data_IF_859055520780
#
_entry.id   IF_859055520780
#
_cell.length_a   1.000
_cell.length_b   1.000
_cell.length_c   1.000
_cell.angle_alpha   90.00
_cell.angle_beta   90.00
_cell.angle_gamma   90.00
#
_symmetry.space_group_name_H-M   'P 1'
#
loop_
_entity.id
_entity.type
_entity.pdbx_description
1 polymer ?
#
# COMPACT_ATOMS: atom_id res chain seq x y z
N UNK A 1 -21.27 14.54 -2.86
CA UNK A 1 -19.55 14.28 -3.02
C UNK A 1 -19.38 13.73 -1.96
N UNK A 2 -18.77 12.05 -2.04
CA UNK A 2 -18.10 11.85 -0.64
C UNK A 2 -16.62 11.57 -0.83
N UNK A 3 -16.17 12.38 0.25
CA UNK A 3 -14.89 12.11 0.16
C UNK A 3 -14.14 11.34 1.51
N UNK A 4 -13.15 10.47 1.51
CA UNK A 4 -12.33 10.01 2.63
C UNK A 4 -11.04 10.64 3.22
N UNK A 5 -10.54 10.42 4.40
CA UNK A 5 -9.49 10.71 4.63
C UNK A 5 -9.19 9.68 5.47
N UNK A 6 -7.50 9.67 5.84
CA UNK A 6 -6.51 9.10 6.51
C UNK A 6 -7.15 9.73 8.17
N UNK A 7 -7.23 9.09 9.58
CA UNK A 7 -7.08 9.67 10.43
C UNK A 7 -6.36 9.05 11.59
N UNK A 8 -5.68 9.67 12.53
CA UNK A 8 -5.34 9.27 13.79
C UNK A 8 -6.36 9.13 14.60
N UNK A 9 -7.48 9.47 14.59
CA UNK A 9 -8.69 10.13 15.66
C UNK A 9 -9.95 10.29 14.65
N UNK A 10 -11.40 10.16 15.76
CA UNK A 10 -12.54 10.53 14.93
C UNK A 10 -12.96 12.03 14.83
N UNK A 11 -12.33 12.57 14.71
CA UNK A 11 -12.51 14.35 15.05
C UNK A 11 -12.11 14.80 13.61
N UNK A 12 -12.11 15.97 13.12
CA UNK A 12 -11.76 16.63 12.07
C UNK A 12 -10.68 17.54 12.69
N UNK A 13 -10.14 17.42 13.57
CA UNK A 13 -9.28 18.15 13.95
C UNK A 13 -8.06 16.93 14.16
N UNK A 14 -8.42 16.24 14.49
CA UNK A 14 -7.39 14.83 14.19
C UNK A 14 -6.33 14.79 13.07
N UNK A 15 -5.36 14.74 13.47
CA UNK A 15 -3.84 14.72 12.39
C UNK A 15 -4.50 13.55 11.45
N UNK A 16 -3.84 13.61 9.88
CA UNK A 16 -4.04 12.97 8.83
C UNK A 16 -2.61 11.74 9.29
N UNK A 17 -3.52 10.48 9.18
CA UNK A 17 -2.25 9.39 9.36
C UNK A 17 -1.94 9.04 8.27
N UNK A 18 -0.40 8.68 8.21
CA UNK A 18 0.51 8.93 6.94
C UNK A 18 0.27 7.81 6.09
N UNK A 19 -0.12 6.78 7.20
CA UNK A 19 -0.49 5.56 6.26
C UNK A 19 -1.92 4.80 5.77
N UNK A 20 -2.09 4.80 4.43
CA UNK A 20 -3.42 4.69 4.14
C UNK A 20 -3.84 3.14 4.43
N UNK A 21 -3.42 2.08 4.45
CA UNK A 21 -4.02 0.67 4.18
C UNK A 21 -3.72 0.15 6.43
N UNK A 22 -3.15 1.66 7.07
CA UNK A 22 -2.48 1.14 8.35
C UNK A 22 -3.34 1.82 9.03
N UNK A 23 -3.78 3.42 8.92
CA UNK A 23 -4.90 3.77 9.36
C UNK A 23 -5.64 3.85 10.71
N UNK A 24 -5.74 4.34 11.55
CA UNK A 24 -6.59 3.93 12.59
C UNK A 24 -8.36 4.31 12.31
N UNK A 25 -8.14 5.36 11.54
CA UNK A 25 -10.10 5.54 11.29
C UNK A 25 -9.89 6.32 9.89
N UNK A 26 -10.88 6.29 9.31
CA UNK A 26 -11.10 7.03 8.25
C UNK A 26 -12.42 7.71 8.53
N UNK A 27 -12.31 9.53 8.04
CA UNK A 27 -13.30 10.10 8.01
C UNK A 27 -13.70 10.06 7.00
N UNK A 28 -15.17 10.36 6.86
CA UNK A 28 -15.80 10.26 5.40
C UNK A 28 -16.72 11.66 5.41
N UNK A 29 -16.19 12.04 4.81
CA UNK A 29 -17.38 13.55 4.69
C UNK A 29 -17.66 13.93 3.38
N UNK A 30 -18.86 14.84 3.35
CA UNK A 30 -19.57 15.67 2.03
C UNK A 30 -18.78 17.03 2.12
N UNK A 31 -17.58 17.60 1.65
CA UNK A 31 -17.09 18.84 1.90
C UNK A 31 -17.96 19.86 1.47
N UNK A 32 -18.99 19.53 0.71
CA UNK A 32 -20.19 21.03 1.04
C UNK A 32 -21.20 21.21 1.82
N UNK A 33 -21.45 20.30 2.38
CA UNK A 33 -22.23 20.49 3.60
C UNK A 33 -21.45 19.88 5.66
N UNK A 34 -20.04 19.50 5.19
CA UNK A 34 -19.25 19.24 6.47
C UNK A 34 -20.14 18.52 7.13
N UNK A 35 -20.78 17.49 6.72
CA UNK A 35 -21.49 16.47 7.51
C UNK A 35 -20.15 15.03 6.82
N UNK A 36 -20.37 14.31 8.58
CA UNK A 36 -18.38 13.40 8.40
C UNK A 36 -19.65 12.48 9.48
N UNK A 37 -19.06 11.54 8.84
CA UNK A 37 -18.52 9.97 9.50
C UNK A 37 -17.12 9.29 9.79
N UNK A 38 -17.14 8.83 11.17
CA UNK A 38 -15.79 8.57 11.27
C UNK A 38 -15.68 6.94 11.81
N UNK A 39 -15.09 5.92 10.65
CA UNK A 39 -15.26 4.69 10.69
C UNK A 39 -13.66 4.43 11.40
N UNK A 40 -13.56 3.16 12.28
CA UNK A 40 -12.31 2.66 12.35
C UNK A 40 -12.18 1.19 11.08
N UNK A 41 -10.57 1.34 11.00
CA UNK A 41 -10.27 0.71 9.70
C UNK A 41 -10.06 -0.74 10.65
N UNK A 42 -10.79 -1.83 10.24
CA UNK A 42 -10.74 -3.23 10.21
C UNK A 42 -9.42 -3.40 10.04
N UNK A 43 -8.79 -3.12 9.33
CA UNK A 43 -7.51 -3.44 8.96
C UNK A 43 -6.42 -2.98 9.54
N UNK A 44 -6.25 -2.64 10.27
CA UNK A 44 -5.09 -2.01 10.81
C UNK A 44 -3.99 -2.50 11.10
N UNK A 45 -4.59 -3.73 12.24
CA UNK A 45 -3.54 -4.90 12.85
C UNK A 45 -3.46 -6.19 11.50
N UNK A 46 -3.91 -6.00 10.50
CA UNK A 46 -3.94 -7.33 9.19
C UNK A 46 -2.17 -7.45 8.61
N UNK A 47 -1.69 -8.71 9.02
CA UNK A 47 -0.53 -9.43 8.52
C UNK A 47 -0.02 -9.53 7.11
N UNK A 48 -0.96 -8.91 6.74
CA UNK A 48 -1.10 -8.73 4.99
C UNK A 48 -1.56 -8.12 4.08
N UNK A 49 -1.96 -7.58 2.89
CA UNK A 49 -2.92 -6.71 2.36
C UNK A 49 -3.67 -5.85 3.24
N UNK A 50 -3.53 -5.13 4.04
CA UNK A 50 -4.05 -4.18 5.06
C UNK A 50 -4.32 -3.06 3.40
N UNK A 51 -3.41 -2.71 2.49
CA UNK A 51 -3.93 -1.85 1.90
C UNK A 51 -5.10 -2.44 0.49
N UNK A 52 -5.17 -3.30 0.22
CA UNK A 52 -6.06 -3.99 -0.69
C UNK A 52 -7.19 -4.09 -0.11
N UNK A 53 -7.66 -4.59 1.52
CA UNK A 53 -8.65 -4.74 1.80
C UNK A 53 -9.38 -3.44 2.40
N UNK A 54 -8.28 -2.32 2.91
CA UNK A 54 -8.61 -1.05 2.97
C UNK A 54 -9.33 -0.46 1.92
N UNK A 55 -8.44 -0.46 0.53
CA UNK A 55 -8.57 -0.26 -0.64
C UNK A 55 -10.36 -0.53 -1.32
N UNK A 56 -10.49 -1.50 -0.99
CA UNK A 56 -12.09 -2.25 -1.40
C UNK A 56 -13.10 -1.56 -0.32
N UNK A 57 -12.62 -1.45 1.19
CA UNK A 57 -13.59 -0.94 1.95
C UNK A 57 -13.99 0.22 1.92
N UNK A 58 -13.33 1.40 1.35
CA UNK A 58 -13.11 2.52 1.04
C UNK A 58 -14.13 2.46 -0.24
N UNK A 59 -13.98 1.74 -1.11
CA UNK A 59 -14.65 1.62 -2.25
C UNK A 59 -16.19 1.32 -1.94
N UNK A 60 -16.19 -0.03 -1.77
CA UNK A 60 -17.51 -0.20 -1.00
C UNK A 60 -18.64 0.79 -0.62
N UNK A 61 -17.83 1.88 0.18
CA UNK A 61 -18.64 3.00 0.92
C UNK A 61 -18.82 3.85 0.00
N UNK A 62 -18.66 3.85 -1.09
CA UNK A 62 -18.98 4.89 -2.52
C UNK A 62 -18.33 6.27 -2.68
N UNK A 63 -16.96 6.29 -1.71
CA UNK A 63 -16.33 7.11 -2.08
C UNK A 63 -15.16 7.81 -3.57
N UNK A 64 -15.22 9.01 -3.96
CA UNK A 64 -15.00 9.12 -4.95
C UNK A 64 -13.40 9.85 -4.65
N UNK A 65 -13.17 10.10 -3.63
CA UNK A 65 -11.57 11.04 -3.67
C UNK A 65 -11.21 10.11 -1.95
N UNK A 66 -10.15 9.68 -2.14
CA UNK A 66 -9.45 9.57 -1.06
C UNK A 66 -8.61 10.53 -0.68
N UNK A 67 -8.00 11.36 0.16
CA UNK A 67 -6.93 11.87 0.58
C UNK A 67 -6.12 11.37 2.17
N UNK A 68 -4.57 10.85 1.64
CA UNK A 68 -3.50 10.32 2.54
C UNK A 68 -2.43 10.95 2.78
N UNK A 69 -1.46 10.65 3.15
CA UNK A 69 -0.30 10.53 3.44
C UNK A 69 0.48 9.89 2.32
N UNK A 70 0.55 8.54 2.38
CA UNK A 70 1.05 7.83 1.46
C UNK A 70 0.07 6.68 1.22
N UNK A 71 -0.13 6.10 -0.12
CA UNK A 71 -0.46 4.90 -0.39
C UNK A 71 0.20 4.35 -1.52
N UNK A 72 0.78 2.75 -0.81
CA UNK A 72 1.45 1.37 -1.55
C UNK A 72 1.00 1.54 -3.15
N UNK A 73 1.70 0.54 -3.92
CA UNK A 73 0.98 0.48 -5.17
C UNK A 73 -0.03 -0.40 -5.36
N UNK A 74 0.12 -1.42 -4.94
CA UNK A 74 -1.51 -2.45 -4.40
C UNK A 74 -2.71 -1.69 -4.03
N UNK A 75 -2.95 -0.93 -3.28
CA UNK A 75 -3.68 -0.20 -2.32
C UNK A 75 -3.88 0.91 -3.64
N UNK A 76 -2.90 1.48 -4.26
CA UNK A 76 -3.45 2.55 -4.96
C UNK A 76 -3.64 1.92 -6.41
N UNK A 77 -3.90 0.62 -7.11
CA UNK A 77 -3.88 -0.22 -7.89
C UNK A 77 -5.88 -0.18 -7.75
N UNK A 78 -5.93 -1.00 -6.40
CA UNK A 78 -7.35 -1.23 -6.08
C UNK A 78 -8.06 -0.05 -6.05
N UNK A 79 -8.13 0.96 -5.59
CA UNK A 79 -8.90 2.21 -5.81
C UNK A 79 -9.25 2.95 -7.15
N UNK A 80 -7.86 2.96 -7.78
CA UNK A 80 -8.13 3.22 -9.32
C UNK A 80 -9.25 2.41 -9.97
N UNK A 81 -8.90 1.13 -9.87
CA UNK A 81 -9.59 0.13 -10.26
C UNK A 81 -11.43 -0.12 -9.56
N UNK A 82 -11.51 0.97 -8.67
CA UNK A 82 -13.15 0.98 -8.25
C UNK A 82 -13.38 2.87 -8.79
N UNK A 83 -12.41 3.13 -9.29
CA UNK A 83 -12.84 4.89 -9.83
C UNK A 83 -12.67 5.94 -8.87
N UNK A 84 -12.23 5.68 -7.85
CA UNK A 84 -11.33 6.55 -6.75
C UNK A 84 -10.40 6.83 -7.15
N UNK A 85 -10.56 8.37 -7.10
CA UNK A 85 -9.35 9.27 -7.28
C UNK A 85 -8.51 9.26 -5.74
N UNK A 86 -7.42 9.00 -6.61
CA UNK A 86 -6.27 8.96 -4.79
C UNK A 86 -5.48 10.61 -4.82
N UNK A 87 -5.44 11.03 -3.59
CA UNK A 87 -4.28 12.04 -3.23
C UNK A 87 -3.44 11.70 -2.11
N UNK A 88 -2.22 11.46 -2.93
CA UNK A 88 -1.24 11.44 -1.35
C UNK A 88 -0.19 12.68 -1.67
N UNK A 89 0.30 12.63 -0.69
CA UNK A 89 1.25 13.31 0.18
C UNK A 89 0.41 14.72 1.42
N UNK A 90 -0.91 14.09 1.32
CA UNK A 90 -1.58 15.55 2.61
C UNK A 90 -1.05 15.44 3.46
N UNK A 91 -0.75 16.55 4.52
CA UNK A 91 -0.29 16.73 5.87
C UNK A 91 -1.10 17.60 6.47
N UNK A 92 -1.13 17.65 7.83
CA UNK A 92 -2.06 18.43 9.01
C UNK A 92 -2.82 17.82 9.39
N UNK A 93 -4.36 18.30 9.33
CA UNK A 93 -5.56 18.05 9.82
C UNK A 93 -6.39 17.57 9.41
N UNK A 94 -7.69 17.00 9.40
CA UNK A 94 -8.22 16.42 8.46
C UNK A 94 -8.65 17.68 7.86
N UNK A 95 -9.46 19.03 9.01
CA UNK A 95 -10.03 19.58 8.68
C UNK A 95 -9.59 20.81 7.40
N UNK A 96 -7.68 21.14 7.78
CA UNK A 96 -6.98 21.57 6.80
C UNK A 96 -6.90 21.51 5.42
N UNK A 97 -7.16 19.26 5.35
CA UNK A 97 -6.85 18.72 4.06
C UNK A 97 -8.28 19.20 3.77
N UNK A 98 -9.61 19.09 4.29
CA UNK A 98 -10.75 19.26 3.38
C UNK A 98 -11.04 20.76 2.83
N UNK A 99 -10.76 21.80 3.48
CA UNK A 99 -10.08 22.77 2.90
C UNK A 99 -9.12 23.08 1.77
N UNK A 100 -7.93 22.71 1.89
CA UNK A 100 -7.15 22.88 0.70
C UNK A 100 -7.66 22.16 -0.33
N UNK A 101 -8.57 20.82 -0.17
CA UNK A 101 -9.41 20.31 -1.11
C UNK A 101 -10.03 21.01 -2.07
N UNK A 102 -11.15 22.04 -1.57
CA UNK A 102 -12.43 22.97 -2.15
C UNK A 102 -11.42 23.68 -2.85
N UNK A 103 -10.31 24.41 -1.81
CA UNK A 103 -9.52 25.47 -2.46
C UNK A 103 -9.06 25.01 -3.89
N UNK A 104 -8.96 23.70 -4.38
CA UNK A 104 -8.12 23.19 -5.59
C UNK A 104 -6.76 23.08 -5.13
N UNK A 105 -6.47 23.46 -3.91
CA UNK A 105 -5.12 22.82 -3.47
C UNK A 105 -4.31 21.72 -3.46
N UNK A 106 -5.66 20.13 -3.55
CA UNK A 106 -4.85 19.11 -3.97
C UNK A 106 -5.28 18.43 -4.84
N UNK A 107 -4.38 18.43 -6.23
CA UNK A 107 -4.62 17.26 -7.18
C UNK A 107 -4.57 15.75 -6.89
N UNK A 108 -5.74 15.17 -8.03
CA UNK A 108 -5.18 13.68 -7.92
C UNK A 108 -3.61 13.20 -8.41
N UNK A 109 -3.21 11.82 -7.77
CA UNK A 109 -2.02 12.09 -8.29
C UNK A 109 -2.05 10.68 -8.97
N UNK A 110 -0.97 10.74 -9.57
CA UNK A 110 -0.68 10.03 -10.89
C UNK A 110 -0.55 8.38 -10.46
N UNK A 111 0.13 8.29 -9.56
CA UNK A 111 1.03 7.16 -9.25
C UNK A 111 0.97 6.81 -7.57
N UNK A 112 1.42 5.37 -6.86
CA UNK A 112 2.02 5.61 -5.82
C UNK A 112 3.04 6.23 -5.22
N UNK A 113 3.14 6.91 -4.09
CA UNK A 113 4.14 7.31 -3.91
C UNK A 113 5.02 6.65 -2.46
N UNK A 114 4.80 4.96 -2.57
CA UNK A 114 5.77 4.79 -1.55
C UNK A 114 5.69 3.09 -2.18
N UNK A 115 6.63 2.29 -1.93
CA UNK A 115 6.94 0.85 -2.13
C UNK A 115 5.86 -0.19 -1.58
N UNK A 116 5.79 -1.08 -1.59
CA UNK A 116 5.25 -2.11 -1.41
C UNK A 116 5.57 -2.56 0.10
N UNK A 117 4.96 -2.80 0.86
CA UNK A 117 5.52 -3.20 1.86
C UNK A 117 6.24 -1.98 3.42
N UNK A 118 5.17 -0.58 2.76
CA UNK A 118 5.55 0.24 3.65
C UNK A 118 4.75 0.52 4.95
N UNK A 119 5.51 0.39 6.11
CA UNK A 119 4.32 0.64 7.05
C UNK A 119 4.46 -0.76 7.85
N UNK A 120 4.86 -1.83 7.15
CA UNK A 120 5.47 -2.87 7.94
C UNK A 120 6.52 -3.68 8.70
N UNK A 121 6.12 -2.79 9.96
CA UNK A 121 7.85 -2.55 10.80
C UNK A 121 8.63 -3.18 10.23
N UNK A 122 9.39 -1.70 10.12
CA UNK A 122 11.36 -1.66 9.93
C UNK A 122 11.51 -0.60 11.05
N UNK A 123 11.69 -0.91 12.13
CA UNK A 123 12.41 -0.17 12.94
C UNK A 123 13.25 0.45 12.43
N UNK A 124 13.14 1.98 12.20
CA UNK A 124 13.94 2.89 12.44
C UNK A 124 15.11 3.38 11.24
N UNK A 125 14.82 3.94 9.91
CA UNK A 125 15.48 4.39 9.37
C UNK A 125 15.12 5.59 8.51
N UNK A 126 15.51 6.97 8.88
CA UNK A 126 14.56 8.12 8.17
C UNK A 126 15.10 7.99 6.49
N UNK A 127 13.76 8.74 5.70
CA UNK A 127 13.75 8.45 4.16
C UNK A 127 14.84 9.42 3.85
N UNK A 128 16.45 8.84 3.34
CA UNK A 128 16.91 9.91 2.53
C UNK A 128 18.59 9.55 3.00
N UNK A 129 19.01 8.42 2.65
CA UNK A 129 20.14 7.94 2.72
C UNK A 129 20.45 6.64 1.81
N UNK A 130 21.44 6.96 1.02
CA UNK A 130 21.43 6.00 -0.33
C UNK A 130 22.32 5.21 0.04
N UNK A 131 22.19 3.76 0.76
CA UNK A 131 23.29 3.08 0.88
C UNK A 131 23.75 1.91 0.46
N UNK A 132 24.87 2.99 -0.78
CA UNK A 132 26.20 2.29 -1.51
C UNK A 132 27.25 2.85 -0.84
N UNK A 133 27.69 1.65 0.20
CA UNK A 133 28.95 1.70 0.56
C UNK A 133 29.25 0.49 1.61
N UNK A 134 28.90 -0.61 1.32
CA UNK A 134 28.95 -1.72 1.97
C UNK A 134 30.86 -1.61 2.87
N UNK A 135 31.04 -1.55 3.49
CA UNK A 135 32.53 -1.78 3.97
C UNK A 135 32.54 -2.98 4.79
N UNK A 136 32.48 -4.34 4.31
CA UNK A 136 32.91 -5.48 4.52
C UNK A 136 34.37 -5.32 5.04
N UNK A 137 34.66 -5.42 6.65
CA UNK A 137 35.96 -5.80 7.41
C UNK A 137 36.14 -6.89 7.13
N UNK A 138 36.64 -7.93 6.29
CA UNK A 138 37.26 -9.30 6.21
C UNK A 138 38.82 -9.30 6.23
N UNK A 139 39.21 -9.61 7.48
CA UNK A 139 40.36 -10.02 7.57
C UNK A 139 40.55 -11.23 6.47
N UNK A 140 41.59 -11.60 5.81
CA UNK A 140 42.11 -12.55 4.99
C UNK A 140 43.86 -12.27 4.56
N UNK A 141 44.65 -12.52 5.38
CA UNK A 141 46.70 -12.44 4.85
C UNK A 141 45.91 -13.33 3.33
N UNK A 142 46.88 -12.65 2.94
CA UNK A 142 47.17 -13.26 1.42
C UNK A 142 48.62 -12.86 0.58
N UNK A 143 49.42 -13.23 0.94
CA UNK A 143 50.60 -12.42 -0.30
C UNK A 143 50.36 -13.32 -1.64
N UNK A 144 50.71 -12.05 -2.88
CA UNK A 144 50.69 -12.17 -4.03
C UNK A 144 51.32 -11.25 -4.60
N UNK A 145 52.67 -11.19 -4.97
CA UNK A 145 53.04 -10.06 -6.16
C UNK A 145 52.81 -10.38 -7.21
N UNK A 146 52.68 -9.82 -8.36
CA UNK A 146 52.24 -9.85 -9.40
C UNK A 146 52.06 -8.55 -10.46
N UNK A 147 53.34 -7.99 -10.82
CA UNK A 147 53.35 -6.80 -11.86
C UNK A 147 52.58 -7.58 -13.02
N UNK A 148 51.84 -6.05 -13.44
CA UNK A 148 50.98 -6.62 -14.73
C UNK A 148 50.28 -5.44 -15.62
N UNK A 149 51.10 -4.37 -16.03
CA UNK A 149 50.57 -3.54 -16.90
C UNK A 149 49.30 -3.75 -18.18
N UNK A 150 48.60 -4.06 -17.94
CA UNK A 150 47.16 -4.33 -19.67
C UNK A 150 46.05 -3.25 -19.69
N UNK A 151 46.48 -2.34 -20.24
CA UNK A 151 45.12 -1.64 -20.52
C UNK A 151 44.15 -2.71 -21.70
N UNK A 152 42.92 -3.15 -21.34
CA UNK A 152 41.82 -3.99 -21.73
C UNK A 152 40.54 -3.16 -21.54
N UNK A 153 39.95 -3.13 -22.66
CA UNK A 153 38.55 -2.66 -22.89
C UNK A 153 37.75 -3.26 -21.77
N UNK A 154 36.96 -1.97 -21.48
CA UNK A 154 35.45 -2.24 -19.89
C UNK A 154 34.97 -3.04 -20.35
N UNK A 155 34.78 -4.13 -19.45
CA UNK A 155 33.85 -5.08 -19.27
C UNK A 155 32.48 -4.43 -19.07
N UNK A 156 31.60 -4.97 -20.52
CA UNK A 156 30.30 -4.47 -20.48
C UNK A 156 29.55 -5.66 -19.22
N UNK A 157 28.72 -4.73 -18.49
CA UNK A 157 27.71 -4.87 -17.73
C UNK A 157 26.78 -5.96 -18.19
N UNK A 158 26.94 -7.47 -17.78
CA UNK A 158 26.07 -7.82 -17.99
C UNK A 158 25.08 -7.82 -16.84
N UNK A 159 23.80 -7.59 -17.06
CA UNK A 159 22.71 -7.85 -16.55
C UNK A 159 22.55 -9.10 -15.88
N UNK A 160 22.11 -9.11 -14.36
CA UNK A 160 22.14 -10.39 -13.64
C UNK A 160 21.13 -11.15 -14.17
N UNK A 161 21.21 -12.55 -14.44
CA UNK A 161 19.98 -13.00 -15.22
C UNK A 161 18.64 -13.07 -14.65
N UNK A 162 17.55 -12.40 -14.96
CA UNK A 162 16.32 -12.09 -14.41
C UNK A 162 15.73 -13.64 -14.01
N UNK A 163 15.09 -13.41 -12.38
CA UNK A 163 14.48 -14.28 -12.03
C UNK A 163 13.22 -15.01 -12.64
N UNK A 164 13.84 -16.52 -12.66
CA UNK A 164 13.13 -17.33 -13.64
C UNK A 164 11.37 -16.67 -13.30
N UNK A 165 10.70 -16.56 -14.91
CA UNK A 165 9.25 -16.70 -14.40
C UNK A 165 8.65 -17.94 -14.65
N UNK A 166 7.74 -17.85 -13.63
CA UNK A 166 6.95 -18.74 -13.13
C UNK A 166 6.98 -19.63 -14.76
N UNK A 167 7.06 -21.09 -14.67
CA UNK A 167 6.20 -21.74 -16.08
C UNK A 167 4.77 -21.96 -15.96
N UNK A 168 4.53 -22.21 -17.34
CA UNK A 168 3.17 -22.10 -17.32
C UNK A 168 2.35 -23.24 -16.45
N UNK A 169 3.14 -24.06 -16.35
CA UNK A 169 2.90 -25.46 -15.17
C UNK A 169 2.44 -24.70 -14.07
N UNK A 170 3.25 -23.74 -13.31
CA UNK A 170 3.38 -23.13 -12.06
C UNK A 170 2.58 -22.17 -12.05
N UNK A 171 2.04 -21.44 -13.08
CA UNK A 171 1.02 -20.60 -12.56
C UNK A 171 -0.41 -20.96 -12.85
N UNK A 172 -0.36 -22.11 -13.68
CA UNK A 172 -1.93 -23.18 -13.02
C UNK A 172 -1.79 -23.85 -12.64
N UNK A 173 -0.71 -24.59 -11.75
CA UNK A 173 -0.82 -24.97 -10.29
C UNK A 173 -1.18 -23.52 -9.04
N UNK A 174 -1.05 -22.74 -9.40
CA UNK A 174 -0.84 -21.56 -8.37
C UNK A 174 -2.41 -21.28 -8.33
N UNK A 175 -3.03 -20.58 -9.90
CA UNK A 175 -4.30 -20.76 -10.14
C UNK A 175 -5.36 -21.91 -9.40
N UNK A 176 -5.20 -23.03 -9.70
CA UNK A 176 -5.87 -23.82 -9.29
C UNK A 176 -5.82 -23.91 -7.54
N UNK A 177 -4.43 -23.75 -6.97
CA UNK A 177 -4.91 -23.72 -5.76
C UNK A 177 -5.64 -22.42 -5.24
N UNK A 178 -5.76 -21.24 -5.81
CA UNK A 178 -6.42 -20.11 -5.50
C UNK A 178 -8.20 -20.51 -5.93
N UNK A 179 -7.98 -20.45 -6.51
CA UNK A 179 -9.52 -21.64 -6.97
C UNK A 179 -9.78 -22.32 -5.94
N UNK A 180 -9.62 -23.31 -5.60
CA UNK A 180 -9.90 -24.67 -4.45
C UNK A 180 -10.42 -23.38 -3.23
N UNK A 181 -9.47 -23.12 -2.93
CA UNK A 181 -9.40 -21.93 -2.02
C UNK A 181 -10.74 -21.00 -1.69
N UNK A 182 -10.82 -20.08 -3.25
CA UNK A 182 -11.90 -19.32 -2.87
C UNK A 182 -13.64 -20.08 -3.11
N UNK A 183 -13.44 -21.66 -3.38
CA UNK A 183 -14.38 -22.64 -3.17
C UNK A 183 -15.08 -22.90 -1.97
N UNK A 184 -13.39 -23.04 -1.04
CA UNK A 184 -13.84 -23.30 0.15
C UNK A 184 -14.90 -21.93 1.17
N UNK A 185 -13.51 -21.09 0.81
CA UNK A 185 -14.91 -19.34 1.15
C UNK A 185 -16.27 -19.44 0.66
N UNK A 186 -16.70 -19.78 -0.16
CA UNK A 186 -17.45 -19.76 -0.50
C UNK A 186 -18.95 -20.63 -0.30
N UNK A 187 -18.44 -21.82 0.15
CA UNK A 187 -18.82 -23.13 1.35
C UNK A 187 -18.94 -22.50 2.08
N UNK A 188 -18.39 -21.79 3.04
CA UNK A 188 -18.45 -21.20 4.59
C UNK A 188 -19.69 -20.26 4.49
N UNK A 189 -19.37 -19.21 3.54
CA UNK A 189 -20.91 -18.15 3.00
C UNK A 189 -21.79 -18.83 3.14
N UNK A 190 -21.96 -19.89 1.99
CA UNK A 190 -23.32 -20.46 2.05
C UNK A 190 -23.66 -21.30 3.02
N UNK A 191 -22.95 -21.73 4.11
CA UNK A 191 -22.97 -22.72 5.26
C UNK A 191 -23.74 -21.21 6.41
N UNK A 192 -22.98 -20.38 6.47
CA UNK A 192 -23.76 -19.41 7.26
C UNK A 192 -25.20 -18.47 6.77
N UNK A 193 -25.59 -18.28 5.34
CA UNK A 193 -26.55 -18.12 4.75
C UNK A 193 -27.64 -18.91 5.53
N UNK A 194 -27.10 -20.50 5.10
CA UNK A 194 -28.41 -21.32 5.77
C UNK A 194 -28.53 -21.48 7.21
N UNK A 195 -27.48 -21.31 8.18
CA UNK A 195 -27.66 -20.90 9.31
C UNK A 195 -28.55 -19.93 9.94
N UNK A 196 -28.81 -18.62 9.12
CA UNK A 196 -29.12 -17.43 9.54
C UNK A 196 -30.67 -17.39 9.06
N UNK A 197 -30.48 -18.23 8.14
CA UNK A 197 -32.19 -18.26 6.97
C UNK A 197 -33.06 -19.31 8.15
N UNK A 198 -32.19 -20.57 8.80
CA UNK A 198 -32.73 -21.50 10.20
C UNK A 198 -33.13 -21.08 11.37
N UNK A 199 -32.09 -19.64 11.40
CA UNK A 199 -32.88 -18.84 13.21
C UNK A 199 -34.11 -18.22 12.61
N UNK A 200 -34.87 -18.23 11.36
CA UNK A 200 -36.15 -17.49 11.89
C UNK A 200 -37.46 -18.16 12.18
#
# INVERSE_FOLDING_TARGET
>A
MKIAITSTGQDLTSQIDPRFGRSPYFIFVDPETMQFEAIENPNVNAMGGAGIQTAQLIANKGVEVILTGSCGPNAFQTLQAAGVKVIVGVVGTVNEAIEKYKSGGLKPTAGPNVGSHFGMGSTGAPPGTNPGVGMGIGRGMGRGMGMGYGIGPMPQYSQPPGSPQPTKEQELQMLKQQVDFLKQQLDMINNRIKELENKK
#
